data_IF_783265511628
#
_entry.id   IF_783265511628
#
_cell.length_a   1.000
_cell.length_b   1.000
_cell.length_c   1.000
_cell.angle_alpha   90.00
_cell.angle_beta   90.00
_cell.angle_gamma   90.00
#
_symmetry.space_group_name_H-M   'P 1'
#
loop_
_entity.id
_entity.type
_entity.pdbx_description
1 polymer ?
#
# COMPACT_ATOMS: atom_id res chain seq x y z
N UNK A 1 -48.04 18.94 70.78
CA UNK A 1 -48.50 17.86 69.39
C UNK A 1 -49.03 18.27 68.28
N UNK A 2 -48.09 17.57 67.22
CA UNK A 2 -48.25 18.04 66.29
C UNK A 2 -49.32 17.85 65.02
N UNK A 3 -49.59 18.93 64.16
CA UNK A 3 -50.26 18.73 62.61
C UNK A 3 -49.59 19.19 61.82
N UNK A 4 -48.98 18.64 60.65
CA UNK A 4 -47.75 18.96 59.83
C UNK A 4 -48.44 19.28 58.55
N UNK A 5 -48.75 20.95 58.03
CA UNK A 5 -49.24 21.35 56.96
C UNK A 5 -48.16 20.31 55.80
N UNK A 6 -49.03 20.18 55.13
CA UNK A 6 -48.28 19.50 53.17
C UNK A 6 -49.61 19.57 53.02
N UNK A 7 -49.55 20.51 51.90
CA UNK A 7 -50.22 20.83 50.74
C UNK A 7 -50.02 21.68 50.08
N UNK A 8 -48.22 22.52 49.69
CA UNK A 8 -48.57 24.04 48.49
C UNK A 8 -47.80 23.19 47.56
N UNK A 9 -48.97 23.72 46.33
CA UNK A 9 -49.03 23.56 45.14
C UNK A 9 -48.17 23.51 44.06
N UNK A 10 -47.36 22.47 43.23
CA UNK A 10 -46.22 22.31 42.73
C UNK A 10 -46.79 22.89 41.44
N UNK A 11 -46.93 24.63 41.12
CA UNK A 11 -46.45 25.13 39.35
C UNK A 11 -45.31 25.27 39.45
N UNK A 12 -45.32 24.55 38.41
CA UNK A 12 -43.62 24.74 37.16
C UNK A 12 -43.86 26.48 36.92
N UNK A 13 -42.37 26.48 37.61
CA UNK A 13 -42.21 28.47 37.28
C UNK A 13 -42.62 28.29 35.60
N UNK A 14 -43.46 28.99 35.05
CA UNK A 14 -43.40 28.92 33.60
C UNK A 14 -42.11 29.83 32.93
N UNK A 15 -41.41 31.09 33.61
CA UNK A 15 -40.59 31.27 33.36
C UNK A 15 -39.65 30.48 32.83
N UNK A 16 -39.28 29.68 33.66
CA UNK A 16 -38.38 28.54 33.66
C UNK A 16 -38.75 27.45 32.55
N UNK A 17 -40.01 27.40 31.79
CA UNK A 17 -40.12 26.57 30.93
C UNK A 17 -39.79 27.39 29.40
N UNK A 18 -40.11 28.37 29.90
CA UNK A 18 -39.78 29.37 28.31
C UNK A 18 -38.22 29.41 28.10
N UNK A 19 -37.50 29.60 29.21
CA UNK A 19 -35.82 29.55 29.28
C UNK A 19 -35.75 28.56 28.22
N UNK A 20 -35.90 27.03 28.63
CA UNK A 20 -35.75 25.53 28.52
C UNK A 20 -35.85 25.95 26.89
N UNK A 21 -37.37 26.02 26.20
CA UNK A 21 -37.72 25.78 25.20
C UNK A 21 -36.67 27.19 24.24
N UNK A 22 -36.57 28.16 24.52
CA UNK A 22 -35.48 29.00 24.14
C UNK A 22 -33.92 28.56 23.70
N UNK A 23 -33.69 27.63 25.06
CA UNK A 23 -32.24 26.78 24.84
C UNK A 23 -32.29 25.82 23.83
N UNK A 24 -33.60 25.01 23.49
CA UNK A 24 -33.95 24.08 23.12
C UNK A 24 -34.18 24.59 21.47
N UNK A 25 -34.65 25.74 20.98
CA UNK A 25 -34.81 26.79 19.57
C UNK A 25 -33.56 27.26 19.44
N UNK A 26 -32.87 27.37 20.16
CA UNK A 26 -31.28 28.31 19.54
C UNK A 26 -30.69 26.80 19.21
N UNK A 27 -30.36 25.92 19.95
CA UNK A 27 -29.86 24.62 19.97
C UNK A 27 -30.27 23.84 18.18
N UNK A 28 -31.61 23.90 18.40
CA UNK A 28 -31.69 23.22 17.15
C UNK A 28 -31.75 23.82 15.59
N UNK A 29 -31.68 25.13 16.20
CA UNK A 29 -31.62 27.14 14.82
C UNK A 29 -29.97 26.20 14.65
N UNK A 30 -28.95 25.51 15.59
CA UNK A 30 -28.16 26.14 15.01
C UNK A 30 -27.27 24.79 14.69
N UNK A 31 -27.99 23.43 15.18
CA UNK A 31 -27.78 22.28 14.18
C UNK A 31 -27.89 22.33 12.52
N UNK A 32 -29.10 23.23 12.37
CA UNK A 32 -30.14 23.28 11.59
C UNK A 32 -28.88 24.09 10.20
N UNK A 33 -28.16 24.70 10.48
CA UNK A 33 -27.35 25.72 10.19
C UNK A 33 -26.44 24.96 9.15
N UNK A 34 -26.49 24.76 7.88
CA UNK A 34 -25.47 24.11 7.24
C UNK A 34 -24.18 24.50 7.34
N UNK A 35 -23.39 23.83 8.35
CA UNK A 35 -21.60 24.14 8.22
C UNK A 35 -20.92 22.94 7.07
N UNK A 36 -20.76 24.09 5.99
CA UNK A 36 -20.34 22.94 4.98
C UNK A 36 -19.26 21.69 5.73
N UNK A 37 -19.50 20.91 5.77
CA UNK A 37 -18.72 19.74 6.37
C UNK A 37 -17.88 19.59 4.81
N UNK A 38 -16.96 19.90 4.94
CA UNK A 38 -16.12 19.50 3.92
C UNK A 38 -15.83 18.25 3.85
N UNK A 39 -16.59 18.07 2.47
CA UNK A 39 -16.53 16.50 1.62
C UNK A 39 -15.04 15.88 1.36
N UNK A 40 -15.10 15.32 2.28
CA UNK A 40 -13.80 14.18 2.40
C UNK A 40 -13.50 14.21 0.35
N UNK A 41 -12.32 14.64 -0.02
CA UNK A 41 -12.11 14.26 -1.27
C UNK A 41 -12.08 12.80 -1.94
N UNK A 42 -12.82 12.77 -3.29
CA UNK A 42 -13.13 11.27 -3.60
C UNK A 42 -12.07 10.47 -3.83
N UNK A 43 -10.94 11.37 -3.64
CA UNK A 43 -9.31 10.50 -3.90
C UNK A 43 -8.34 11.14 -2.97
N UNK A 44 -7.29 11.10 -3.91
CA UNK A 44 -5.82 11.86 -3.19
C UNK A 44 -5.86 13.53 -4.12
N UNK A 45 -5.19 14.56 -3.02
CA UNK A 45 -5.21 15.37 -3.52
C UNK A 45 -3.56 16.00 -3.70
N UNK A 46 -2.94 16.73 -4.17
CA UNK A 46 -1.69 17.10 -4.64
C UNK A 46 -1.89 18.60 -4.68
N UNK A 47 -1.65 18.89 -3.41
CA UNK A 47 -2.14 20.43 -3.28
C UNK A 47 -0.96 21.40 -3.86
N UNK A 48 -1.17 22.79 -4.55
CA UNK A 48 -0.26 23.65 -4.53
C UNK A 48 0.56 24.06 -2.84
N UNK A 49 2.10 23.32 -3.10
CA UNK A 49 2.66 24.23 -1.99
C UNK A 49 4.20 25.39 -1.99
N UNK A 50 4.38 26.02 -1.21
CA UNK A 50 5.81 26.85 -1.25
C UNK A 50 6.46 25.84 -0.65
N UNK A 51 7.66 26.26 -0.64
CA UNK A 51 8.82 24.96 -0.89
C UNK A 51 9.22 24.18 -1.66
N UNK A 52 9.92 23.12 -0.64
CA UNK A 52 10.65 22.45 -1.05
C UNK A 52 10.38 20.60 -0.34
N UNK A 53 10.71 19.38 -0.83
CA UNK A 53 10.62 18.41 0.09
C UNK A 53 11.93 18.23 0.94
N UNK A 54 11.66 18.00 2.26
CA UNK A 54 12.63 17.11 2.63
C UNK A 54 13.22 16.18 3.36
N UNK A 55 13.76 15.35 2.31
CA UNK A 55 14.25 13.95 1.94
C UNK A 55 15.23 13.44 2.99
N UNK A 56 15.73 14.32 3.84
CA UNK A 56 16.44 13.93 5.12
C UNK A 56 15.79 14.09 6.42
N UNK A 57 14.57 14.16 6.48
CA UNK A 57 13.74 14.52 7.42
C UNK A 57 12.22 14.22 7.00
N UNK A 58 11.47 13.47 5.85
CA UNK A 58 10.31 13.08 5.13
C UNK A 58 9.44 13.82 6.45
N UNK A 59 8.26 14.29 5.37
CA UNK A 59 7.14 14.78 6.63
C UNK A 59 7.37 15.94 7.20
N UNK A 60 8.85 16.71 8.03
CA UNK A 60 8.67 17.88 8.56
C UNK A 60 8.21 19.00 8.44
N UNK A 61 8.13 19.37 6.86
CA UNK A 61 7.82 20.25 6.25
C UNK A 61 6.77 20.88 6.74
N UNK A 62 6.41 22.18 7.07
CA UNK A 62 5.23 23.21 7.86
C UNK A 62 4.03 23.21 6.64
N UNK A 63 4.29 22.57 5.41
CA UNK A 63 2.59 22.79 4.76
C UNK A 63 2.50 20.80 4.77
N UNK A 64 2.88 20.34 5.43
CA UNK A 64 2.51 18.71 5.37
C UNK A 64 1.50 19.10 6.19
N UNK A 65 1.68 19.43 7.60
CA UNK A 65 0.50 19.83 8.28
C UNK A 65 -0.91 20.34 8.19
N UNK A 66 -0.60 20.94 6.66
CA UNK A 66 -1.89 21.65 6.39
C UNK A 66 -2.79 21.03 5.20
N UNK A 67 -1.93 19.53 5.25
CA UNK A 67 -2.55 18.42 4.12
C UNK A 67 -3.04 17.23 4.82
N UNK A 68 -4.58 16.78 4.74
CA UNK A 68 -5.08 15.72 5.60
C UNK A 68 -4.42 14.60 5.11
N UNK A 69 -4.25 13.24 5.71
CA UNK A 69 -4.22 12.51 5.14
C UNK A 69 -5.49 11.42 4.76
N UNK A 70 -5.21 10.95 3.39
CA UNK A 70 -5.92 10.22 2.80
C UNK A 70 -5.56 8.81 3.09
N UNK A 71 -6.38 7.78 3.74
CA UNK A 71 -6.58 6.21 4.10
C UNK A 71 -6.53 5.36 3.03
N UNK A 72 -5.90 5.14 2.62
CA UNK A 72 -6.08 3.95 1.77
C UNK A 72 -5.91 2.67 2.31
N UNK A 73 -7.36 1.78 2.28
CA UNK A 73 -7.45 0.35 2.60
C UNK A 73 -6.54 -0.43 2.37
N UNK A 74 -5.66 -1.18 2.36
CA UNK A 74 -4.92 -2.42 1.28
C UNK A 74 -5.68 -3.81 1.87
N UNK A 75 -5.26 -4.82 0.80
CA UNK A 75 -6.23 -6.26 0.98
C UNK A 75 -4.65 -6.62 0.75
N UNK A 76 -4.81 -8.46 0.66
CA UNK A 76 -3.68 -9.03 0.53
C UNK A 76 -3.72 -9.39 -1.23
N UNK A 77 -3.33 -9.53 -1.83
CA UNK A 77 -2.91 -10.12 -3.31
C UNK A 77 -3.52 -11.13 -3.88
N UNK A 78 -2.67 -12.09 -2.74
CA UNK A 78 -3.04 -13.46 -2.60
C UNK A 78 -4.07 -13.76 -1.53
N UNK A 79 -5.61 -13.65 -1.98
CA UNK A 79 -6.72 -13.73 -1.70
C UNK A 79 -7.39 -14.47 -2.27
N UNK A 80 -8.50 -15.02 -1.68
CA UNK A 80 -9.80 -15.96 -2.08
C UNK A 80 -10.44 -14.88 -3.32
N UNK A 81 -10.66 -13.40 -2.87
CA UNK A 81 -11.30 -12.59 -4.19
C UNK A 81 -10.50 -12.42 -5.13
N UNK A 82 -8.88 -12.48 -4.89
CA UNK A 82 -8.17 -11.69 -6.00
C UNK A 82 -7.69 -12.84 -7.09
N UNK A 83 -7.76 -13.88 -6.40
CA UNK A 83 -7.06 -15.26 -6.97
C UNK A 83 -8.45 -16.43 -6.74
N UNK A 84 -8.20 -17.34 -7.36
CA UNK A 84 -9.10 -18.43 -7.19
C UNK A 84 -8.37 -19.51 -6.64
N UNK A 85 -8.04 -19.28 -5.40
CA UNK A 85 -7.40 -20.02 -4.42
C UNK A 85 -8.70 -20.21 -3.08
N UNK A 86 -8.52 -21.58 -3.04
CA UNK A 86 -9.44 -21.58 -1.69
C UNK A 86 -9.45 -21.63 -0.45
N UNK A 87 -8.05 -20.92 -0.18
CA UNK A 87 -7.85 -19.97 1.17
C UNK A 87 -7.11 -18.91 1.45
N UNK A 88 -7.40 -18.16 2.12
CA UNK A 88 -5.80 -16.55 1.86
C UNK A 88 -4.80 -17.40 2.11
N UNK A 89 -3.65 -16.92 1.86
CA UNK A 89 -1.93 -16.66 1.69
C UNK A 89 -1.72 -16.14 3.09
N UNK A 90 -1.38 -16.82 4.43
CA UNK A 90 -1.34 -15.94 5.79
C UNK A 90 -0.55 -15.02 5.86
N UNK A 91 0.70 -14.64 4.89
CA UNK A 91 1.88 -14.04 4.75
C UNK A 91 1.34 -12.64 3.92
N UNK A 92 0.42 -12.88 3.17
CA UNK A 92 -0.16 -11.74 1.74
C UNK A 92 -0.95 -10.69 3.07
N UNK A 93 -0.55 -9.60 2.88
CA UNK A 93 -1.33 -8.37 3.24
C UNK A 93 -1.49 -8.03 4.42
N UNK A 94 -0.57 -7.78 5.23
CA UNK A 94 0.14 -8.03 6.59
C UNK A 94 -0.27 -6.13 6.99
N UNK A 95 -0.14 -5.41 5.87
CA UNK A 95 0.32 -4.15 6.00
C UNK A 95 -1.54 -3.61 5.72
N UNK A 96 -2.73 -3.29 7.37
CA UNK A 96 -3.70 -3.21 6.81
C UNK A 96 -4.31 -1.69 5.89
N UNK A 97 -3.20 -0.90 5.60
CA UNK A 97 -3.66 0.65 4.95
C UNK A 97 -1.97 1.21 4.98
N UNK A 98 -2.36 2.03 3.97
CA UNK A 98 -1.37 2.94 3.58
C UNK A 98 -1.64 5.04 3.45
N UNK A 99 -1.66 5.24 4.25
CA UNK A 99 -1.92 6.85 4.44
C UNK A 99 -1.20 7.44 3.33
N UNK A 100 -1.77 8.23 2.64
CA UNK A 100 -0.76 9.17 1.63
C UNK A 100 -1.64 10.68 2.05
N UNK A 101 0.07 11.63 1.94
CA UNK A 101 -0.41 13.03 1.50
C UNK A 101 0.20 13.28 0.16
N UNK A 102 -0.34 14.25 -0.46
CA UNK A 102 0.33 14.83 -1.89
C UNK A 102 0.53 16.46 -1.98
N UNK A 103 1.58 16.90 -2.42
CA UNK A 103 1.84 18.33 -2.90
C UNK A 103 2.31 18.40 -3.90
N UNK A 104 2.62 19.79 -4.18
CA UNK A 104 3.36 20.21 -5.61
C UNK A 104 3.77 21.38 -5.35
N UNK A 105 5.19 21.72 -6.02
CA UNK A 105 5.69 23.08 -5.67
C UNK A 105 5.89 24.06 -6.93
N UNK A 106 5.16 23.73 -8.54
CA UNK A 106 5.83 24.31 -9.61
C UNK A 106 6.49 23.26 -10.49
N UNK A 107 7.41 22.72 -9.79
CA UNK A 107 8.21 22.19 -10.49
C UNK A 107 8.08 20.37 -10.58
N UNK A 108 8.15 20.09 -8.80
CA UNK A 108 8.08 18.91 -8.37
C UNK A 108 6.65 18.82 -7.84
N UNK A 109 6.69 17.20 -7.99
CA UNK A 109 5.57 16.48 -7.22
C UNK A 109 6.53 15.91 -5.59
N UNK A 110 5.11 16.14 -4.82
CA UNK A 110 6.05 15.17 -3.22
C UNK A 110 4.77 14.11 -2.80
N UNK A 111 5.04 12.95 -2.81
CA UNK A 111 3.80 12.31 -2.15
C UNK A 111 4.48 11.29 -1.09
N UNK A 112 3.95 11.88 0.21
CA UNK A 112 4.46 11.37 1.22
C UNK A 112 3.51 10.41 1.82
N UNK A 113 4.06 9.07 1.98
CA UNK A 113 3.51 7.88 2.48
C UNK A 113 3.40 7.52 3.83
N UNK A 114 2.72 6.57 4.71
CA UNK A 114 3.01 6.21 6.30
C UNK A 114 2.06 5.01 5.79
N UNK A 115 2.76 4.39 6.35
CA UNK A 115 1.91 2.62 6.40
C UNK A 115 2.48 2.05 7.68
N UNK A 116 2.22 1.25 8.81
CA UNK A 116 2.18 0.29 10.14
C UNK A 116 3.45 -0.77 9.62
N UNK A 117 4.07 -0.83 10.43
CA UNK A 117 5.14 -2.19 10.08
C UNK A 117 5.17 -2.55 11.76
N UNK A 118 4.72 -3.52 12.33
CA UNK A 118 4.57 -4.31 13.64
C UNK A 118 5.87 -5.13 14.10
N UNK A 119 6.53 -5.48 12.86
CA UNK A 119 7.67 -6.31 12.85
C UNK A 119 9.06 -5.27 12.93
N UNK A 120 8.78 -4.01 12.13
CA UNK A 120 10.08 -3.13 12.40
C UNK A 120 10.63 -3.08 11.17
N UNK A 121 11.91 -2.16 10.81
CA UNK A 121 12.09 -2.10 9.68
C UNK A 121 13.12 -3.11 9.15
N UNK A 122 12.79 -3.75 8.22
CA UNK A 122 13.97 -4.84 7.15
C UNK A 122 14.76 -3.72 6.56
N UNK A 123 16.13 -3.44 6.17
CA UNK A 123 17.05 -3.09 5.55
C UNK A 123 17.90 -3.91 4.76
N UNK A 124 17.52 -5.40 4.54
CA UNK A 124 18.48 -6.33 3.98
C UNK A 124 18.33 -6.08 2.44
N UNK A 125 19.43 -5.67 1.82
CA UNK A 125 19.34 -5.19 0.60
C UNK A 125 18.95 -5.66 -1.06
N UNK A 126 18.84 -5.74 -2.41
CA UNK A 126 18.40 -6.25 -3.24
C UNK A 126 18.53 -7.76 -3.59
N UNK A 127 19.90 -8.58 -2.82
CA UNK A 127 20.15 -9.70 -2.96
C UNK A 127 19.55 -10.72 -2.29
N UNK A 128 18.49 -10.21 -1.19
CA UNK A 128 17.65 -10.72 -0.24
C UNK A 128 16.32 -10.22 -1.15
N UNK A 129 16.08 -9.50 -2.74
CA UNK A 129 14.79 -9.15 -3.13
C UNK A 129 14.87 -10.55 -4.13
N UNK A 130 15.93 -10.84 -4.58
CA UNK A 130 16.17 -11.90 -5.63
C UNK A 130 17.17 -13.01 -4.80
N UNK A 131 16.66 -13.15 -3.15
CA UNK A 131 17.16 -14.18 -2.30
C UNK A 131 18.44 -15.01 -2.60
N UNK A 132 19.45 -15.65 -1.76
CA UNK A 132 20.32 -16.63 -1.71
C UNK A 132 18.94 -17.89 -2.01
N UNK A 133 19.04 -17.78 -2.99
CA UNK A 133 18.16 -18.95 -3.56
C UNK A 133 16.38 -18.52 -2.87
N UNK A 134 15.53 -18.24 -3.87
CA UNK A 134 14.35 -18.50 -3.62
C UNK A 134 13.45 -19.51 -3.45
N UNK A 135 13.49 -19.81 -1.91
CA UNK A 135 13.27 -21.27 -1.13
C UNK A 135 11.50 -21.21 -0.61
N UNK A 136 10.71 -21.40 -1.85
CA UNK A 136 9.61 -21.56 -1.03
C UNK A 136 9.30 -22.53 -0.30
N UNK A 137 8.34 -22.11 0.59
CA UNK A 137 7.76 -22.58 1.95
C UNK A 137 6.10 -23.38 1.21
N UNK A 138 5.98 -24.36 1.14
CA UNK A 138 4.52 -25.18 0.94
C UNK A 138 4.15 -25.64 1.96
N UNK A 139 3.24 -25.51 2.20
CA UNK A 139 2.38 -26.36 3.12
C UNK A 139 1.09 -27.19 2.96
N UNK A 140 0.59 -27.70 3.40
CA UNK A 140 -1.21 -28.29 3.51
C UNK A 140 -1.88 -27.88 4.82
N UNK A 141 -2.65 -26.82 4.70
CA UNK A 141 -3.74 -26.43 6.08
C UNK A 141 -4.38 -27.98 6.33
N UNK A 142 -5.05 -28.80 5.66
CA UNK A 142 -6.20 -29.55 5.36
C UNK A 142 -5.62 -31.11 6.12
N UNK A 143 -3.96 -31.20 5.89
CA UNK A 143 -3.48 -32.72 5.90
C UNK A 143 -1.84 -32.72 5.49
N UNK A 144 -1.43 -34.05 5.18
CA UNK A 144 -0.04 -34.39 4.52
C UNK A 144 -0.11 -33.59 3.16
N UNK A 145 1.05 -32.89 3.12
CA UNK A 145 1.32 -32.31 1.48
C UNK A 145 1.22 -33.31 0.36
N UNK A 146 0.62 -33.20 -0.55
CA UNK A 146 0.83 -34.30 -1.72
C UNK A 146 2.02 -34.08 -2.16
N UNK A 147 3.23 -34.96 -2.11
CA UNK A 147 4.06 -35.21 -2.17
C UNK A 147 4.74 -35.72 -3.75
N UNK A 148 3.40 -36.21 -4.30
CA UNK A 148 3.16 -36.60 -5.92
C UNK A 148 3.56 -35.44 -6.65
N UNK A 149 2.53 -34.36 -6.66
CA UNK A 149 2.09 -33.75 -6.86
C UNK A 149 3.35 -32.20 -6.94
N UNK A 150 4.15 -32.00 -5.71
CA UNK A 150 5.21 -31.70 -5.26
C UNK A 150 6.84 -32.67 -6.30
N UNK A 151 6.53 -33.85 -6.09
CA UNK A 151 7.65 -34.38 -6.85
C UNK A 151 7.68 -34.11 -8.62
N UNK A 152 6.46 -33.69 -9.02
CA UNK A 152 6.63 -33.65 -10.52
C UNK A 152 6.40 -32.55 -10.54
N UNK A 153 5.78 -31.40 -9.96
CA UNK A 153 6.40 -29.70 -10.13
C UNK A 153 7.83 -29.42 -9.92
N UNK A 154 8.45 -30.21 -8.96
CA UNK A 154 9.80 -29.50 -8.91
C UNK A 154 10.81 -30.59 -9.83
N UNK A 155 10.68 -31.40 -10.03
CA UNK A 155 11.05 -31.74 -11.46
C UNK A 155 11.36 -31.51 -12.90
N UNK A 156 9.78 -30.75 -13.23
CA UNK A 156 9.44 -30.47 -14.41
C UNK A 156 10.46 -29.12 -14.49
N UNK A 157 10.44 -28.22 -13.12
CA UNK A 157 11.42 -27.11 -12.78
C UNK A 157 12.59 -27.22 -12.36
N UNK A 158 13.40 -28.73 -12.67
CA UNK A 158 14.81 -28.78 -12.12
C UNK A 158 14.75 -28.56 -10.67
N UNK A 159 13.98 -28.59 -9.33
CA UNK A 159 14.31 -28.16 -8.66
C UNK A 159 14.52 -29.53 -7.62
N UNK A 160 14.77 -29.28 -6.03
CA UNK A 160 14.97 -30.45 -5.12
C UNK A 160 13.91 -29.67 -3.92
N UNK A 161 13.25 -30.60 -3.30
CA UNK A 161 12.71 -29.91 -1.76
C UNK A 161 13.05 -30.93 -0.70
N UNK A 162 12.87 -30.75 0.65
CA UNK A 162 12.84 -30.93 1.90
C UNK A 162 11.71 -30.94 2.49
N UNK A 163 11.80 -32.33 3.07
CA UNK A 163 10.54 -32.02 3.86
C UNK A 163 10.67 -31.48 5.47
N UNK A 164 10.23 -30.62 5.83
CA UNK A 164 10.24 -30.10 7.77
C UNK A 164 9.43 -30.81 8.53
N UNK A 165 8.53 -31.46 7.67
CA UNK A 165 7.39 -32.49 8.38
C UNK A 165 6.51 -32.61 7.48
N UNK A 166 5.23 -33.55 7.79
CA UNK A 166 3.89 -34.36 7.13
C UNK A 166 3.35 -33.11 5.85
N UNK A 167 3.34 -32.03 6.65
CA UNK A 167 2.60 -30.71 6.10
C UNK A 167 3.54 -29.36 5.81
N UNK A 168 4.66 -29.66 5.74
CA UNK A 168 5.27 -28.57 5.42
C UNK A 168 6.51 -28.84 4.45
N UNK A 169 7.14 -28.09 3.80
CA UNK A 169 8.33 -28.72 2.56
C UNK A 169 8.94 -27.65 2.38
N UNK A 170 10.17 -27.41 2.12
CA UNK A 170 10.75 -26.17 1.44
C UNK A 170 11.20 -26.52 0.00
N UNK A 171 11.32 -25.75 -1.13
CA UNK A 171 11.86 -26.06 -2.29
C UNK A 171 12.98 -25.31 -2.41
N UNK A 172 13.90 -25.73 -3.04
CA UNK A 172 15.49 -25.30 -2.98
C UNK A 172 15.48 -24.94 -4.14
N UNK A 173 15.41 -23.58 -4.52
CA UNK A 173 15.65 -23.05 -5.48
C UNK A 173 14.08 -22.23 -6.29
N UNK A 174 13.83 -21.41 -6.69
CA UNK A 174 12.58 -21.17 -7.42
C UNK A 174 12.51 -20.30 -8.45
N UNK A 175 12.48 -21.59 -9.35
CA UNK A 175 11.85 -20.83 -10.78
C UNK A 175 10.74 -19.99 -10.63
N UNK A 176 10.85 -18.66 -10.92
CA UNK A 176 9.57 -17.83 -10.87
C UNK A 176 8.22 -18.49 -11.75
N UNK A 177 8.16 -19.43 -12.79
CA UNK A 177 7.43 -19.99 -13.13
C UNK A 177 6.63 -20.73 -12.31
N UNK A 178 7.11 -21.37 -11.29
CA UNK A 178 6.59 -22.14 -10.06
C UNK A 178 6.01 -21.63 -9.78
N UNK A 179 6.36 -20.54 -9.14
CA UNK A 179 5.05 -19.48 -8.16
C UNK A 179 3.80 -19.23 -8.54
N UNK A 180 3.69 -19.66 -9.83
CA UNK A 180 2.35 -19.42 -10.97
C UNK A 180 1.62 -20.63 -10.40
N UNK A 181 1.82 -21.69 -10.53
CA UNK A 181 1.53 -22.73 -10.52
C UNK A 181 1.30 -22.83 -8.80
N UNK A 182 1.75 -22.69 -7.96
CA UNK A 182 1.86 -22.74 -6.21
C UNK A 182 0.64 -21.76 -6.09
N UNK A 183 0.21 -20.81 -6.70
CA UNK A 183 -0.60 -20.21 -6.16
C UNK A 183 -1.95 -20.55 -7.16
N UNK A 184 -1.72 -21.00 -8.05
CA UNK A 184 -3.36 -21.09 -9.15
C UNK A 184 -3.91 -22.30 -9.45
N UNK A 185 -2.80 -23.61 -9.07
CA UNK A 185 -2.78 -25.09 -9.53
C UNK A 185 -3.04 -26.06 -8.13
N UNK A 186 -1.59 -25.82 -7.52
CA UNK A 186 -0.97 -26.78 -6.46
C UNK A 186 -2.36 -26.56 -5.42
N UNK A 187 -3.17 -25.72 -4.80
CA UNK A 187 -3.98 -25.82 -4.01
C UNK A 187 -5.00 -27.02 -3.67
N UNK A 188 -5.78 -27.32 -5.38
CA UNK A 188 -6.38 -28.05 -5.61
C UNK A 188 -5.25 -29.39 -5.77
N UNK A 189 -4.50 -29.54 -5.42
CA UNK A 189 -3.63 -30.81 -5.19
C UNK A 189 -3.33 -30.92 -3.41
N UNK A 190 -3.64 -29.68 -2.77
CA UNK A 190 -3.14 -30.25 -1.38
C UNK A 190 -1.60 -29.73 -0.64
N UNK A 191 -1.42 -28.60 -2.17
CA UNK A 191 -0.08 -27.55 -1.90
C UNK A 191 -0.17 -25.92 -2.04
N UNK A 192 -0.22 -25.79 -0.79
CA UNK A 192 -0.22 -24.29 -0.80
C UNK A 192 0.94 -23.62 -0.92
N UNK A 193 1.39 -22.31 -1.47
CA UNK A 193 2.34 -21.38 -1.05
C UNK A 193 2.47 -20.83 0.33
N UNK A 194 3.03 -20.97 0.86
CA UNK A 194 3.01 -20.01 2.74
C UNK A 194 4.03 -19.05 1.99
N UNK A 195 4.45 -18.90 0.93
CA UNK A 195 6.12 -17.61 1.11
C UNK A 195 7.25 -18.28 0.75
N UNK A 196 8.20 -17.31 1.26
CA UNK A 196 9.39 -18.07 1.46
C UNK A 196 9.88 -18.39 2.54
N UNK A 197 11.05 -19.51 2.98
CA UNK A 197 11.89 -19.95 4.24
C UNK A 197 12.52 -18.94 4.46
N UNK A 198 11.87 -17.52 5.86
CA UNK A 198 12.23 -16.80 6.24
C UNK A 198 12.83 -17.78 7.56
N UNK A 199 14.56 -17.09 7.64
CA UNK A 199 15.15 -17.21 8.68
C UNK A 199 15.79 -16.04 9.43
N UNK A 200 15.07 -15.63 10.58
CA UNK A 200 15.65 -14.15 11.05
C UNK A 200 17.11 -14.49 11.74
N UNK A 201 17.31 -15.80 12.02
CA UNK A 201 18.39 -15.67 13.23
C UNK A 201 19.73 -15.99 11.57
N UNK A 202 19.68 -16.26 10.68
CA UNK A 202 20.53 -16.17 9.40
C UNK A 202 20.06 -15.71 8.53
N UNK A 203 19.34 -13.93 8.89
CA UNK A 203 19.50 -12.71 7.47
C UNK A 203 18.84 -13.58 6.57
N UNK A 204 17.48 -14.38 6.49
CA UNK A 204 17.21 -14.82 5.28
C UNK A 204 15.60 -14.02 5.85
N UNK A 205 15.83 -12.54 4.95
CA UNK A 205 14.28 -11.69 5.43
C UNK A 205 13.78 -10.63 4.23
N UNK A 206 13.50 -10.12 3.86
CA UNK A 206 13.09 -9.24 2.57
C UNK A 206 13.18 -8.26 2.92
N UNK A 207 13.80 -7.07 2.31
CA UNK A 207 13.39 -5.67 2.55
C UNK A 207 11.84 -5.22 2.60
N UNK A 208 11.62 -4.19 3.39
CA UNK A 208 10.38 -3.56 3.36
C UNK A 208 10.27 -2.66 2.07
N UNK A 209 9.30 -2.57 1.77
CA UNK A 209 8.98 -1.75 0.13
C UNK A 209 7.25 -1.08 0.39
N UNK A 210 7.39 0.21 -0.87
CA UNK A 210 6.34 0.17 -1.20
C UNK A 210 6.20 0.98 -2.60
N UNK A 211 5.19 0.62 -2.84
CA UNK A 211 5.04 1.28 -4.55
C UNK A 211 3.73 1.75 -4.72
N UNK A 212 3.87 2.82 -5.64
CA UNK A 212 3.06 3.69 -6.08
C UNK A 212 2.43 3.20 -7.75
N UNK A 213 1.48 2.88 -7.98
CA UNK A 213 1.47 3.03 -9.69
C UNK A 213 1.02 4.13 -10.27
N UNK A 214 1.11 4.07 -11.50
CA UNK A 214 0.60 5.35 -12.27
C UNK A 214 -0.09 4.86 -13.34
N UNK A 215 -1.37 4.87 -13.38
CA UNK A 215 -2.10 3.95 -14.77
C UNK A 215 -1.96 5.35 -16.39
N UNK A 216 -1.37 4.91 -16.90
CA UNK A 216 -1.61 5.95 -18.40
C UNK A 216 -1.90 5.05 -19.98
N UNK A 217 -2.83 4.25 -19.58
CA UNK A 217 -4.23 3.77 -20.25
C UNK A 217 -4.97 4.60 -20.44
N UNK A 218 -6.31 4.35 -21.71
CA UNK A 218 -7.59 5.21 -21.65
C UNK A 218 -8.27 5.07 -21.23
N UNK A 219 -8.82 3.18 -20.43
CA UNK A 219 -9.61 2.87 -19.98
C UNK A 219 -10.22 3.31 -19.05
N UNK A 220 -11.39 2.92 -19.07
CA UNK A 220 -12.52 3.31 -17.10
C UNK A 220 -11.93 2.10 -16.50
N UNK A 221 -11.77 2.31 -15.38
CA UNK A 221 -11.90 0.87 -14.19
C UNK A 221 -10.81 0.16 -14.00
N UNK A 222 -9.61 -0.25 -15.15
CA UNK A 222 -9.22 -0.69 -15.11
C UNK A 222 -8.46 -1.63 -13.30
N UNK A 223 -8.57 -3.27 -14.25
CA UNK A 223 -8.15 -3.86 -12.75
C UNK A 223 -6.62 -3.48 -13.08
N UNK A 224 -5.91 -3.20 -11.61
CA UNK A 224 -4.81 -2.97 -11.10
C UNK A 224 -3.90 -3.99 -11.37
N UNK A 225 -5.04 -5.16 -11.00
CA UNK A 225 -4.05 -6.29 -11.48
C UNK A 225 -2.63 -7.06 -10.84
N UNK A 226 -2.59 -6.17 -9.83
CA UNK A 226 -0.66 -6.41 -9.09
C UNK A 226 -0.97 -7.86 -8.48
N UNK A 227 -1.48 -8.66 -9.34
CA UNK A 227 -1.47 -9.99 -9.07
C UNK A 227 0.22 -10.34 -10.18
N UNK A 228 0.16 -12.19 -9.77
CA UNK A 228 1.21 -13.11 -10.01
C UNK A 228 1.45 -12.95 -11.35
N UNK A 229 2.78 -12.11 -11.79
CA UNK A 229 3.61 -12.34 -13.57
C UNK A 229 3.66 -13.70 -13.58
N UNK A 230 4.07 -14.07 -14.93
CA UNK A 230 4.60 -15.40 -15.77
C UNK A 230 6.29 -15.10 -16.07
N UNK A 231 6.74 -16.06 -16.63
CA UNK A 231 8.58 -15.78 -16.28
C UNK A 231 9.02 -14.66 -17.63
N UNK A 232 8.07 -15.02 -18.51
CA UNK A 232 8.15 -14.08 -19.57
C UNK A 232 6.71 -14.38 -20.30
N UNK A 233 6.18 -13.31 -21.69
CA UNK A 233 5.14 -13.36 -22.28
C UNK A 233 5.67 -14.85 -22.76
N UNK A 234 4.10 -15.68 -22.75
CA UNK A 234 3.85 -16.66 -23.66
C UNK A 234 4.79 -17.83 -23.07
N UNK A 235 4.93 -18.26 -22.04
CA UNK A 235 5.53 -19.23 -20.88
C UNK A 235 4.43 -20.02 -21.20
N UNK A 236 4.82 -21.25 -21.71
CA UNK A 236 3.76 -22.76 -21.56
C UNK A 236 4.41 -23.61 -20.54
N UNK A 237 3.52 -23.92 -19.37
CA UNK A 237 4.28 -25.56 -18.25
C UNK A 237 3.93 -26.41 -19.64
N UNK A 238 4.33 -27.70 -19.97
CA UNK A 238 4.66 -29.17 -20.42
C UNK A 238 4.72 -29.77 -19.70
N UNK A 239 4.76 -30.79 -20.42
CA UNK A 239 4.99 -32.50 -19.65
C UNK A 239 3.50 -32.70 -19.13
N UNK A 240 3.86 -33.65 -18.33
CA UNK A 240 2.72 -34.43 -17.05
C UNK A 240 2.45 -33.04 -16.07
N UNK A 241 3.00 -31.97 -15.53
CA UNK A 241 2.82 -30.78 -14.75
C UNK A 241 1.37 -30.18 -15.73
N UNK A 242 1.80 -30.18 -16.94
CA UNK A 242 1.19 -29.24 -18.02
C UNK A 242 -0.33 -29.64 -18.25
N UNK A 243 -0.20 -31.54 -18.61
CA UNK A 243 -1.44 -32.00 -18.31
C UNK A 243 -2.60 -31.80 -17.45
N UNK A 244 -1.69 -32.02 -15.97
CA UNK A 244 -2.49 -32.09 -15.09
C UNK A 244 -3.16 -30.31 -14.68
N UNK A 245 -2.75 -29.18 -15.37
CA UNK A 245 -3.31 -28.33 -15.17
C UNK A 245 -4.24 -28.05 -16.16
N UNK A 246 -4.46 -28.67 -17.25
CA UNK A 246 -5.33 -28.50 -18.35
C UNK A 246 -6.99 -28.32 -18.18
N UNK A 247 -7.19 -29.10 -17.06
CA UNK A 247 -8.65 -28.88 -16.85
C UNK A 247 -8.93 -27.49 -15.71
N UNK A 248 -7.91 -26.89 -15.08
CA UNK A 248 -8.12 -25.69 -14.33
C UNK A 248 -8.19 -24.37 -15.11
N UNK A 249 -6.92 -24.43 -15.67
CA UNK A 249 -6.64 -23.26 -16.72
C UNK A 249 -7.56 -23.26 -18.32
N UNK A 250 -7.85 -24.26 -18.32
CA UNK A 250 -8.79 -24.22 -19.73
C UNK A 250 -7.89 -24.82 -20.80
N UNK A 251 -8.11 -25.55 -21.44
CA UNK A 251 -7.89 -25.85 -23.02
C UNK A 251 -7.15 -25.12 -24.37
N UNK A 252 -7.55 -23.58 -24.05
CA UNK A 252 -7.55 -22.19 -25.10
C UNK A 252 -7.37 -21.44 -24.65
N UNK A 253 -6.56 -21.38 -23.28
CA UNK A 253 -6.32 -20.18 -22.59
C UNK A 253 -4.45 -20.80 -22.99
N UNK A 254 -4.10 -19.11 -23.98
CA UNK A 254 -2.56 -19.01 -23.84
C UNK A 254 -2.73 -18.41 -22.27
N UNK A 255 -1.76 -19.23 -21.62
CA UNK A 255 -1.64 -18.93 -20.18
C UNK A 255 -0.59 -17.81 -19.61
N UNK A 256 -1.34 -16.66 -19.40
CA UNK A 256 -0.72 -15.33 -19.56
C UNK A 256 -0.82 -15.50 -17.67
N UNK A 257 0.50 -15.70 -17.39
CA UNK A 257 0.51 -15.66 -15.65
C UNK A 257 1.34 -14.48 -16.11
N UNK A 258 1.18 -14.00 -15.31
CA UNK A 258 1.35 -12.18 -15.02
C UNK A 258 0.40 -11.06 -14.75
N UNK A 259 1.57 -10.34 -13.89
CA UNK A 259 0.60 -9.07 -13.31
C UNK A 259 0.24 -8.03 -13.75
N UNK A 260 0.06 -8.03 -15.15
CA UNK A 260 -0.24 -7.18 -16.16
C UNK A 260 -1.76 -7.02 -16.00
N UNK A 261 -1.40 -5.71 -16.15
CA UNK A 261 -2.56 -4.58 -16.01
C UNK A 261 -4.11 -5.40 -16.81
N UNK A 262 -5.09 -4.92 -16.84
CA UNK A 262 -6.52 -5.59 -17.25
C UNK A 262 -6.40 -5.14 -18.85
N UNK A 263 -5.81 -3.80 -19.07
CA UNK A 263 -5.52 -2.58 -20.05
C UNK A 263 -4.37 -1.79 -19.75
N UNK A 264 -4.27 -1.25 -21.30
CA UNK A 264 -3.18 -0.53 -20.82
C UNK A 264 -1.86 -0.48 -19.96
N UNK A 265 -1.08 0.43 -19.82
CA UNK A 265 0.32 0.66 -19.67
C UNK A 265 -0.13 1.01 -18.16
N UNK A 266 1.37 1.14 -17.28
CA UNK A 266 1.61 2.07 -15.95
C UNK A 266 2.92 2.19 -15.85
N UNK A 267 3.33 3.47 -15.09
CA UNK A 267 4.84 3.68 -14.60
C UNK A 267 4.37 3.11 -12.83
N UNK A 268 5.51 2.69 -12.72
CA UNK A 268 5.28 1.93 -11.18
C UNK A 268 6.59 2.82 -10.87
N UNK A 269 6.57 3.97 -9.32
CA UNK A 269 7.39 4.24 -8.55
C UNK A 269 7.64 3.35 -7.32
N UNK A 270 8.73 2.11 -7.25
CA UNK A 270 9.18 1.31 -6.28
C UNK A 270 10.32 2.31 -5.12
N UNK A 271 9.78 2.28 -4.14
CA UNK A 271 10.54 2.40 -3.29
C UNK A 271 11.49 0.83 -2.30
N UNK A 272 12.40 0.48 -2.40
CA UNK A 272 13.56 -0.35 -1.65
C UNK A 272 14.15 0.02 -0.33
N UNK A 273 13.96 -0.53 1.10
CA UNK A 273 14.64 0.19 2.14
C UNK A 273 16.17 -0.11 2.37
N UNK A 274 16.32 -1.73 1.75
CA UNK A 274 17.53 -2.05 1.43
C UNK A 274 18.43 -1.60 0.14
N UNK A 275 18.22 -1.12 -0.41
CA UNK A 275 18.68 -0.67 -1.59
C UNK A 275 18.33 0.91 -2.22
N UNK A 276 17.53 1.15 -2.07
CA UNK A 276 17.70 2.94 -2.35
C UNK A 276 17.55 3.95 -1.43
N UNK A 277 17.24 3.06 -0.18
CA UNK A 277 17.28 4.28 1.08
C UNK A 277 18.86 3.92 1.61
N UNK A 278 19.60 5.19 1.71
CA UNK A 278 20.89 5.30 2.46
C UNK A 278 21.44 4.80 3.20
N UNK A 279 20.22 4.56 4.34
CA UNK A 279 21.08 3.51 5.45
C UNK A 279 20.56 1.86 5.17
N UNK A 280 20.23 1.51 3.38
CA UNK A 280 20.03 0.37 3.54
C UNK A 280 20.98 -0.63 3.44
N UNK A 281 21.59 -2.00 3.69
CA UNK A 281 22.75 -2.74 3.45
C UNK A 281 23.41 -2.31 1.84
N UNK A 282 22.61 -2.70 1.16
CA UNK A 282 23.18 -2.84 -0.40
C UNK A 282 23.27 -1.36 -1.16
N UNK A 283 22.72 0.13 -0.27
CA UNK A 283 22.84 1.29 -0.91
C UNK A 283 24.21 1.28 -2.05
N UNK A 284 24.69 0.85 -1.01
CA UNK A 284 26.36 1.39 -2.05
C UNK A 284 26.40 0.35 -3.31
N UNK A 285 25.70 -0.43 -3.17
CA UNK A 285 25.74 -1.79 -4.60
C UNK A 285 26.06 0.04 -5.75
N UNK A 286 24.90 0.62 -5.90
CA UNK A 286 24.53 1.98 -6.42
C UNK A 286 25.71 2.55 -6.74
N UNK A 287 26.44 3.21 -5.92
CA UNK A 287 27.91 4.06 -6.05
C UNK A 287 28.88 3.33 -6.36
N UNK A 288 28.70 1.67 -7.41
CA UNK A 288 29.68 1.40 -7.99
C UNK A 288 29.90 1.47 -9.56
N UNK A 289 30.09 2.58 -10.29
CA UNK A 289 30.27 2.87 -11.69
C UNK A 289 30.22 1.89 -12.28
N UNK A 290 31.04 1.27 -12.71
CA UNK A 290 31.51 -0.16 -12.95
C UNK A 290 30.11 -1.00 -13.45
N UNK A 291 29.24 -1.27 -12.34
CA UNK A 291 28.17 -2.35 -12.56
C UNK A 291 27.02 -1.99 -13.32
N UNK A 292 26.73 -0.11 -13.11
CA UNK A 292 25.93 0.39 -13.56
C UNK A 292 26.20 0.40 -15.34
N UNK A 293 27.28 0.86 -15.89
CA UNK A 293 27.45 0.11 -17.29
C UNK A 293 27.14 -1.32 -17.51
N UNK A 294 27.26 -1.83 -17.04
CA UNK A 294 27.10 -3.14 -17.46
C UNK A 294 25.54 -3.49 -17.84
N UNK A 295 25.12 -3.12 -16.90
CA UNK A 295 23.51 -3.08 -17.00
C UNK A 295 22.81 -1.61 -17.77
N UNK A 296 23.54 -1.11 -18.38
CA UNK A 296 23.07 -0.17 -19.13
C UNK A 296 22.33 1.11 -18.87
N UNK A 297 22.89 1.34 -17.32
CA UNK A 297 22.75 2.81 -17.02
C UNK A 297 23.76 3.78 -17.60
N UNK A 298 23.46 5.50 -18.08
CA UNK A 298 23.92 6.11 -18.85
C UNK A 298 25.23 5.95 -17.70
N UNK A 299 26.60 6.40 -18.02
CA UNK A 299 28.03 6.52 -17.29
C UNK A 299 27.97 7.49 -16.60
N UNK A 300 27.88 8.55 -17.28
CA UNK A 300 27.78 9.41 -16.93
C UNK A 300 26.69 10.01 -15.70
N UNK A 301 25.30 9.67 -15.73
CA UNK A 301 24.58 9.62 -14.01
C UNK A 301 24.68 8.66 -13.19
N UNK A 302 25.45 7.00 -13.57
CA UNK A 302 25.84 6.56 -13.05
C UNK A 302 27.08 7.11 -11.72
N UNK A 303 28.33 7.95 -12.31
CA UNK A 303 29.11 9.01 -12.36
C UNK A 303 28.89 9.88 -11.20
N UNK A 304 27.97 10.73 -11.60
CA UNK A 304 26.96 12.06 -11.21
C UNK A 304 26.59 11.52 -9.49
N UNK A 305 26.13 9.86 -9.35
CA UNK A 305 25.09 9.45 -8.32
C UNK A 305 26.31 9.14 -7.64
N UNK A 306 27.18 8.63 -8.15
CA UNK A 306 28.30 7.82 -6.76
C UNK A 306 28.80 9.26 -6.29
N UNK A 307 29.35 10.52 -7.17
CA UNK A 307 30.25 11.62 -5.88
C UNK A 307 29.07 12.25 -5.05
N UNK A 308 27.53 11.95 -5.50
CA UNK A 308 26.59 12.98 -4.15
C UNK A 308 25.77 11.80 -4.46
N UNK A 309 26.02 10.82 -3.77
CA UNK A 309 24.71 9.47 -3.46
C UNK A 309 23.40 10.07 -2.61
N UNK A 310 22.19 9.71 -2.76
CA UNK A 310 21.31 10.30 -2.25
C UNK A 310 20.06 9.24 -2.11
N UNK A 311 18.83 9.21 -1.41
CA UNK A 311 18.04 7.96 -1.24
C UNK A 311 16.63 7.82 -2.56
N UNK A 312 16.68 7.25 -3.42
CA UNK A 312 15.85 7.34 -4.37
C UNK A 312 14.77 6.20 -4.89
N UNK A 313 13.96 6.56 -5.86
CA UNK A 313 12.97 5.42 -5.86
C UNK A 313 13.27 4.98 -7.56
N UNK A 314 12.78 3.75 -8.32
CA UNK A 314 13.13 3.28 -9.42
C UNK A 314 12.00 3.54 -9.81
N UNK A 315 11.79 3.67 -11.36
CA UNK A 315 10.52 3.47 -11.89
C UNK A 315 10.91 2.51 -12.03
N UNK A 316 9.43 1.54 -12.42
CA UNK A 316 9.10 -0.02 -13.60
C UNK A 316 7.79 0.37 -14.08
N UNK A 317 7.99 -0.26 -15.25
CA UNK A 317 7.20 -0.53 -16.08
C UNK A 317 5.87 -1.67 -16.47
N UNK A 318 4.79 -1.26 -16.62
CA UNK A 318 3.62 -2.77 -17.07
C UNK A 318 3.02 -2.11 -18.09
N UNK A 319 2.26 -3.33 -18.71
CA UNK A 319 1.57 -3.10 -19.96
C UNK A 319 0.66 -4.71 -19.81
N UNK A 320 -0.14 -4.80 -20.91
CA UNK A 320 -1.15 -5.96 -21.28
C UNK A 320 -0.19 -7.64 -21.25
N UNK A 321 0.63 -7.02 -22.47
CA UNK A 321 1.10 -8.15 -22.62
C UNK A 321 2.16 -8.63 -21.77
N UNK A 322 2.65 -8.45 -20.31
CA UNK A 322 3.38 -8.62 -19.46
C UNK A 322 4.92 -8.54 -19.18
N UNK A 323 5.17 -8.01 -18.29
CA UNK A 323 6.61 -8.66 -17.74
C UNK A 323 6.63 -7.96 -16.43
N UNK A 324 5.91 -7.46 -15.61
CA UNK A 324 6.77 -6.59 -14.29
C UNK A 324 5.59 -7.38 -12.80
N UNK A 325 6.00 -7.99 -12.27
CA UNK A 325 5.88 -7.95 -11.09
C UNK A 325 6.48 -6.84 -10.11
N UNK A 326 5.37 -6.11 -9.77
CA UNK A 326 5.27 -5.04 -9.15
C UNK A 326 5.89 -5.51 -7.39
N UNK A 327 7.37 -5.16 -7.14
CA UNK A 327 8.39 -5.79 -6.18
C UNK A 327 9.14 -6.80 -6.36
N UNK A 328 9.69 -7.23 -7.60
CA UNK A 328 10.61 -7.61 -8.13
C UNK A 328 11.86 -6.69 -7.93
N UNK A 329 11.37 -5.15 -7.65
CA UNK A 329 12.18 -4.52 -7.82
C UNK A 329 13.22 -3.54 -9.02
N UNK A 330 13.12 -4.45 -10.30
CA UNK A 330 13.82 -4.44 -11.36
C UNK A 330 15.40 -4.01 -11.47
N UNK A 331 15.89 -4.21 -10.28
CA UNK A 331 17.18 -3.38 -9.62
C UNK A 331 18.19 -4.93 -10.80
N UNK A 332 17.88 -5.43 -11.13
CA UNK A 332 18.54 -6.55 -11.73
C UNK A 332 18.42 -6.71 -13.07
N UNK A 333 17.29 -6.20 -13.80
CA UNK A 333 17.10 -5.98 -14.85
C UNK A 333 17.06 -4.26 -15.44
N UNK A 334 18.12 -3.44 -15.80
CA UNK A 334 18.04 -2.13 -16.00
C UNK A 334 16.79 -2.46 -17.71
N UNK A 335 17.36 -3.07 -18.73
CA UNK A 335 16.53 -3.35 -19.84
C UNK A 335 15.23 -3.85 -19.08
N UNK A 336 14.58 -3.38 -18.30
CA UNK A 336 13.14 -3.28 -17.56
C UNK A 336 12.92 -1.75 -17.25
N UNK A 337 13.85 -1.26 -17.25
CA UNK A 337 13.70 0.35 -16.82
C UNK A 337 14.40 1.38 -17.82
N UNK A 338 14.80 0.51 -19.15
CA UNK A 338 15.49 0.89 -19.69
C UNK A 338 17.04 1.60 -19.53
N UNK A 339 18.00 1.69 -21.03
CA UNK A 339 18.81 2.29 -20.57
C UNK A 339 19.01 3.84 -21.42
N UNK A 340 18.42 4.48 -19.85
CA UNK A 340 17.59 5.63 -20.23
C UNK A 340 18.14 7.03 -19.62
N UNK A 341 18.55 7.81 -19.85
CA UNK A 341 18.78 9.46 -18.50
C UNK A 341 18.12 9.54 -17.83
N UNK A 342 18.66 9.59 -16.54
CA UNK A 342 17.75 10.03 -15.11
C UNK A 342 17.36 8.75 -14.32
N UNK A 343 17.82 7.81 -14.54
CA UNK A 343 17.81 6.77 -13.75
C UNK A 343 17.66 7.06 -12.22
N UNK A 344 18.79 7.62 -11.36
CA UNK A 344 18.93 8.70 -10.27
C UNK A 344 18.32 9.97 -10.12
N UNK A 345 17.50 10.40 -10.97
CA UNK A 345 16.87 11.67 -11.04
C UNK A 345 15.96 11.67 -10.04
N UNK A 346 15.31 10.98 -9.28
CA UNK A 346 13.88 10.84 -8.99
C UNK A 346 15.00 10.71 -7.07
N UNK A 347 14.15 11.43 -6.31
CA UNK A 347 14.11 11.03 -5.03
C UNK A 347 13.39 10.41 -3.92
N UNK A 348 13.76 10.15 -3.00
CA UNK A 348 13.15 9.26 -1.92
C UNK A 348 13.79 9.53 -0.79
N UNK A 349 12.89 10.23 0.11
CA UNK A 349 13.43 10.25 1.94
C UNK A 349 12.94 9.47 2.40
N UNK A 350 13.29 8.49 3.11
CA UNK A 350 12.52 7.59 4.78
C UNK A 350 13.07 7.48 6.22
N UNK A 351 12.12 7.07 6.42
CA UNK A 351 12.68 7.30 8.17
C UNK A 351 11.54 6.17 8.56
N UNK A 352 11.71 5.57 9.63
CA UNK A 352 10.99 4.45 10.37
C UNK A 352 10.79 5.32 11.65
N UNK A 353 9.62 5.72 12.52
CA UNK A 353 9.29 6.08 13.30
C UNK A 353 8.21 5.24 14.39
N UNK A 354 8.06 5.22 15.29
CA UNK A 354 6.72 4.94 16.17
C UNK A 354 5.95 3.71 15.50
N UNK A 355 6.65 2.54 15.14
CA UNK A 355 5.87 1.75 14.58
C UNK A 355 5.56 1.61 12.85
N UNK A 356 6.16 3.52 12.40
CA UNK A 356 5.84 2.93 11.34
C UNK A 356 7.03 3.42 10.04
N UNK A 357 6.87 3.56 8.91
CA UNK A 357 7.39 3.54 7.40
C UNK A 357 6.82 4.95 7.64
N UNK A 358 7.25 6.20 7.26
CA UNK A 358 7.52 7.62 6.26
C UNK A 358 8.22 7.29 5.45
N UNK A 359 7.92 7.69 3.99
CA UNK A 359 8.34 7.95 2.47
C UNK A 359 7.78 9.00 1.96
N UNK A 360 9.12 10.13 1.44
CA UNK A 360 8.24 10.72 0.98
C UNK A 360 9.23 10.88 -0.94
N UNK A 361 8.50 10.02 -1.53
CA UNK A 361 8.98 10.40 -3.28
C UNK A 361 8.88 12.13 -3.78
N UNK A 362 10.04 11.84 -4.11
CA UNK A 362 10.13 13.21 -5.08
C UNK A 362 10.56 13.29 -6.42
N UNK A 363 10.10 14.15 -7.89
CA UNK A 363 10.03 14.05 -8.59
C UNK A 363 9.80 14.85 -9.54
N UNK A 364 9.92 15.75 -10.71
CA UNK A 364 9.98 16.04 -11.61
C UNK A 364 8.30 16.33 -11.97
N UNK A 365 7.41 17.40 -12.20
CA UNK A 365 6.40 17.17 -12.92
C UNK A 365 6.35 16.60 -14.39
N UNK A 366 7.40 16.48 -15.34
CA UNK A 366 7.80 16.60 -16.32
C UNK A 366 8.63 15.45 -15.87
N UNK A 367 8.27 14.17 -16.36
CA UNK A 367 9.55 13.26 -16.18
C UNK A 367 10.26 13.13 -17.25
N UNK A 368 11.78 12.94 -16.44
CA UNK A 368 13.04 13.06 -16.51
C UNK A 368 13.47 11.62 -17.82
N UNK A 369 12.47 10.57 -17.07
CA UNK A 369 12.97 9.20 -18.31
C UNK A 369 11.41 8.85 -19.54
N UNK A 370 12.11 8.55 -20.51
CA UNK A 370 10.80 8.59 -21.67
C UNK A 370 10.04 7.24 -20.98
N UNK A 371 8.54 7.12 -21.67
CA UNK A 371 7.96 6.16 -21.09
C UNK A 371 6.87 6.25 -19.83
N UNK A 372 7.73 7.12 -18.56
CA UNK A 372 7.15 7.70 -17.65
C UNK A 372 6.02 8.58 -17.70
N UNK A 373 5.08 8.55 -16.69
CA UNK A 373 4.17 9.78 -16.64
C UNK A 373 4.10 11.05 -16.19
N UNK A 374 3.98 11.76 -17.45
CA UNK A 374 4.19 13.47 -17.30
C UNK A 374 2.85 13.71 -16.55
N UNK A 375 2.78 14.74 -15.12
CA UNK A 375 1.86 14.89 -14.42
C UNK A 375 1.71 16.94 -14.49
N UNK A 376 0.44 17.03 -14.33
CA UNK A 376 0.16 18.20 -15.09
C UNK A 376 -1.19 18.83 -13.64
N UNK A 377 -0.51 20.01 -13.51
CA UNK A 377 -1.45 20.53 -12.55
C UNK A 377 -3.05 20.77 -13.51
N UNK A 378 -3.91 20.71 -12.49
CA UNK A 378 -5.51 20.58 -12.76
C UNK A 378 -5.92 19.47 -13.68
N UNK A 379 -5.02 18.31 -13.96
CA UNK A 379 -5.37 16.90 -14.23
C UNK A 379 -5.70 15.93 -13.22
N UNK A 380 -6.17 14.87 -13.09
CA UNK A 380 -6.36 13.29 -12.51
C UNK A 380 -6.17 12.96 -13.12
N UNK A 381 -5.10 11.68 -12.08
CA UNK A 381 -4.61 10.70 -12.67
C UNK A 381 -5.48 9.09 -11.59
N UNK A 382 -5.21 7.84 -12.09
CA UNK A 382 -5.66 6.87 -11.71
C UNK A 382 -4.04 5.99 -10.96
N UNK A 383 -3.72 6.11 -9.96
CA UNK A 383 -3.13 5.32 -8.69
C UNK A 383 -3.39 4.40 -7.82
N UNK A 384 -2.20 3.62 -7.70
CA UNK A 384 -2.56 1.98 -7.03
C UNK A 384 -1.49 1.60 -6.25
N UNK A 385 -1.50 1.10 -4.81
CA UNK A 385 -0.31 0.83 -4.27
C UNK A 385 -0.19 0.03 -4.15
N UNK A 386 1.41 -0.59 -3.17
CA UNK A 386 1.76 -2.02 -3.06
C UNK A 386 2.79 -1.57 -1.33
N UNK A 387 2.50 -2.77 -0.59
CA UNK A 387 3.75 -2.55 0.27
C UNK A 387 4.09 -3.90 1.01
N UNK A 388 4.85 -4.35 1.31
CA UNK A 388 5.75 -5.17 1.85
C UNK A 388 6.60 -5.29 3.21
N UNK A 389 6.00 -5.96 4.10
CA UNK A 389 6.55 -6.03 5.45
C UNK A 389 7.54 -7.36 5.00
N UNK A 390 9.21 -6.53 4.98
CA UNK A 390 10.06 -7.85 4.75
C UNK A 390 10.20 -8.58 5.62
N UNK A 391 10.37 -8.01 7.28
CA UNK A 391 10.63 -8.73 8.00
C UNK A 391 9.49 -9.46 8.43
N UNK A 392 8.26 -9.67 8.21
CA UNK A 392 6.93 -10.44 8.45
C UNK A 392 6.95 -11.73 7.04
N UNK A 393 8.15 -11.35 6.15
CA UNK A 393 8.37 -12.57 4.93
C UNK A 393 7.73 -11.88 4.07
N UNK A 394 6.76 -10.88 4.13
CA UNK A 394 6.06 -10.32 2.12
C UNK A 394 7.15 -10.35 1.36
N UNK A 395 6.89 -10.86 0.13
CA UNK A 395 7.74 -11.05 -0.87
C UNK A 395 7.62 -10.38 -2.21
N UNK A 396 8.15 -10.22 -3.18
CA UNK A 396 7.51 -10.01 -4.63
C UNK A 396 6.10 -10.59 -5.00
N UNK A 397 5.80 -11.99 -4.49
CA UNK A 397 4.48 -12.13 -4.84
C UNK A 397 2.93 -12.14 -3.93
N UNK A 398 3.85 -12.07 -2.35
CA UNK A 398 2.83 -11.47 -1.12
C UNK A 398 3.21 -10.15 -0.26
N UNK A 399 1.84 -9.64 -0.80
CA UNK A 399 1.98 -8.19 -0.68
C UNK A 399 0.63 -7.57 0.16
N UNK A 400 0.79 -6.38 0.35
CA UNK A 400 -0.67 -5.54 0.45
C UNK A 400 -0.83 -4.63 0.01
N UNK A 401 -1.64 -4.42 -1.60
CA UNK A 401 -2.22 -3.68 -2.06
C UNK A 401 -3.52 -3.26 -2.09
N UNK A 402 -3.27 -1.73 -2.71
CA UNK A 402 -5.18 -0.94 -2.94
C UNK A 402 -5.81 -2.11 -3.62
N UNK A 403 -7.19 -2.14 -3.22
CA UNK A 403 -8.27 -3.13 -3.74
C UNK A 403 -8.60 -2.57 -5.45
N UNK A 404 -8.29 -1.54 -5.84
CA UNK A 404 -8.58 -0.59 -6.75
C UNK A 404 -7.87 0.48 -7.32
N UNK A 405 -7.38 0.88 -8.49
CA UNK A 405 -7.18 2.55 -8.53
C UNK A 405 -8.03 3.62 -7.73
N UNK A 406 -7.31 4.28 -7.22
CA UNK A 406 -7.60 5.64 -6.75
C UNK A 406 -6.91 7.10 -7.39
N UNK A 407 -8.06 7.64 -7.26
CA UNK A 407 -8.00 9.35 -8.29
C UNK A 407 -7.23 10.11 -7.39
N UNK A 408 -6.32 10.44 -7.97
CA UNK A 408 -5.27 11.75 -7.47
C UNK A 408 -4.92 12.73 -8.35
N UNK A 409 -5.75 13.59 -7.89
CA UNK A 409 -5.85 15.04 -8.38
C UNK A 409 -4.28 15.77 -8.49
N UNK A 410 -3.83 16.90 -8.79
CA UNK A 410 -2.92 17.80 -8.91
C UNK A 410 -3.81 18.77 -9.06
N UNK A 411 -4.35 19.36 -7.58
CA UNK A 411 -4.65 20.94 -7.40
C UNK A 411 -4.12 21.60 -7.96
N UNK A 412 -4.79 22.82 -8.67
CA UNK A 412 -4.02 24.61 -8.74
C UNK A 412 -4.20 24.84 -7.61
N UNK A 413 -4.43 24.56 -6.43
CA UNK A 413 -4.93 25.72 -5.44
C UNK A 413 -4.17 25.16 -4.47
N UNK A 414 -3.71 25.92 -3.26
CA UNK A 414 -2.99 25.65 -2.00
C UNK A 414 -4.24 24.94 -1.47
N UNK A 415 -3.52 24.22 0.01
CA UNK A 415 -4.37 23.38 0.43
C UNK A 415 -5.29 24.31 1.58
N UNK A 416 -6.77 24.00 1.66
CA UNK A 416 -7.56 24.66 1.85
C UNK A 416 -7.64 23.84 3.96
N UNK A 417 -6.80 25.31 4.78
CA UNK A 417 -6.63 25.55 6.06
C UNK A 417 -8.72 24.67 6.65
N UNK A 418 -8.73 23.28 7.34
CA UNK A 418 -10.02 22.93 7.39
C UNK A 418 -9.60 23.55 8.80
N UNK A 419 -10.62 24.80 9.29
CA UNK A 419 -10.00 25.22 10.63
C UNK A 419 -10.75 23.81 11.41
N UNK A 420 -9.56 23.37 12.62
CA UNK A 420 -10.10 22.52 13.65
C UNK A 420 -11.67 22.95 13.95
N UNK A 421 -12.16 22.42 14.45
CA UNK A 421 -13.93 22.34 14.93
C UNK A 421 -13.88 23.37 15.83
N UNK A 422 -14.18 24.45 15.71
CA UNK A 422 -14.48 25.82 16.73
C UNK A 422 -14.24 25.68 17.79
N UNK A 423 -13.69 25.70 18.67
CA UNK A 423 -14.24 25.27 20.41
C UNK A 423 -15.09 25.56 20.34
N UNK A 424 -16.02 26.25 20.49
CA UNK A 424 -16.85 26.95 20.47
C UNK A 424 -17.85 26.15 19.97
N UNK A 425 -17.86 25.24 18.90
CA UNK A 425 -19.07 24.12 18.39
C UNK A 425 -19.16 23.15 19.34
N UNK A 426 -17.55 22.84 19.74
CA UNK A 426 -17.03 21.52 20.70
C UNK A 426 -17.99 22.23 21.65
N UNK A 427 -18.02 23.49 22.73
CA UNK A 427 -18.18 24.10 23.96
C UNK A 427 -20.26 23.89 24.18
N UNK A 428 -20.50 24.52 22.88
CA UNK A 428 -22.13 24.68 22.25
C UNK A 428 -22.65 22.85 22.88
N UNK A 429 -22.48 21.86 21.75
CA UNK A 429 -22.49 20.53 21.79
C UNK A 429 -22.35 20.16 23.60
N UNK A 430 -21.09 20.05 23.66
CA UNK A 430 -21.41 19.93 25.53
C UNK A 430 -22.41 20.69 26.32
N UNK A 431 -22.18 21.64 26.34
CA UNK A 431 -23.51 22.48 27.23
C UNK A 431 -24.93 21.90 26.64
N UNK A 432 -25.10 21.62 25.41
CA UNK A 432 -26.58 20.91 24.30
C UNK A 432 -27.15 19.50 25.33
N UNK A 433 -25.58 18.41 25.61
CA UNK A 433 -25.57 17.39 25.87
C UNK A 433 -26.06 17.45 27.62
N UNK A 434 -25.43 18.34 28.55
CA UNK A 434 -25.13 18.55 29.89
C UNK A 434 -26.78 19.11 30.15
N UNK A 435 -27.11 20.17 29.28
CA UNK A 435 -29.06 20.54 29.49
C UNK A 435 -29.66 20.00 29.56
N UNK A 436 -29.87 18.85 28.08
CA UNK A 436 -30.26 17.46 27.43
C UNK A 436 -30.58 16.51 28.88
N UNK A 437 -29.61 15.99 29.64
CA UNK A 437 -29.26 15.23 30.85
C UNK A 437 -30.11 15.93 32.19
N UNK A 438 -29.76 17.11 32.06
CA UNK A 438 -30.53 17.42 33.48
C UNK A 438 -31.70 17.52 33.32
N UNK A 439 -32.27 18.24 32.11
CA UNK A 439 -33.86 18.24 31.73
C UNK A 439 -34.59 16.65 32.22
N UNK A 440 -33.45 15.58 31.43
CA UNK A 440 -34.12 14.37 31.58
C UNK A 440 -34.43 14.13 33.30
N UNK A 441 -33.52 14.59 34.05
CA UNK A 441 -33.01 13.92 35.29
C UNK A 441 -34.04 14.77 36.19
N UNK A 442 -34.70 16.29 35.69
CA UNK A 442 -35.45 17.16 36.63
C UNK A 442 -36.71 16.10 36.08
N UNK A 443 -37.31 15.48 34.63
CA UNK A 443 -38.60 14.98 34.44
C UNK A 443 -38.65 13.88 35.20
N UNK A 444 -37.85 13.00 35.44
CA UNK A 444 -37.44 11.39 36.26
C UNK A 444 -37.46 11.82 37.53
N UNK A 445 -37.32 12.63 38.09
CA UNK A 445 -37.78 13.21 39.41
C UNK A 445 -39.16 13.28 39.85
N UNK A 446 -39.68 14.42 39.16
CA UNK A 446 -40.99 14.97 39.03
C UNK A 446 -41.84 13.65 38.82
N UNK A 447 -41.75 12.59 38.04
CA UNK A 447 -42.44 11.24 37.77
C UNK A 447 -42.12 10.42 39.28
N UNK A 448 -41.20 10.67 39.66
CA UNK A 448 -41.11 9.67 40.61
C UNK A 448 -41.01 10.12 42.04
N UNK A 449 -41.71 11.53 42.32
CA UNK A 449 -42.29 11.92 43.25
C UNK A 449 -43.70 12.01 43.23
N UNK A 450 -44.75 11.78 42.41
CA UNK A 450 -45.97 11.40 42.09
C UNK A 450 -46.30 10.00 42.64
#
# INVERSE_FOLDING_TARGET
>A
MARVSMLNGGKVDFRLVIIVMIAIVAGVIYMLYPIPLAQTPAGIVAYKVVGSANIQNPGSEPFWSRIPWYNVSLVPNLSTQMLPIPANVPTSGLAPYIMVKAAWNGSYIFILVKWPDPYGPSLVGPAAIAGPGHWPLVYNPNGPLNVTFLKIMTSTFHKTYFMLNSSFAVIKGSPRPMEYILAYVAPHYGVYFYGYYVNLTTGHYYPDRVAIMWYMGSEQSPSDCMNIGGPHPNYAVSGELGQLMKPYVGTNVEQYTGGSLSSGAADIWEWISGATYPSGQNFNYFTNVTWDVENGIDESAAKAFSQNPHGFFINLFTNQTGLYDIGDGGIWYPNATGPEPGYFDNYAGAKYQDGYWVVEFVRPLKAPMPYTVNLTPGSTYDVAFAVWLGKAGETSWDKSISASFIPLTIATTAPSVTPPIPIQVIIVAVIGVVISLVAIGLVFYSIRRR
#
